data_IF_112497216249
#
_entry.id   IF_112497216249
#
_cell.length_a   1.000
_cell.length_b   1.000
_cell.length_c   1.000
_cell.angle_alpha   90.00
_cell.angle_beta   90.00
_cell.angle_gamma   90.00
#
_symmetry.space_group_name_H-M   'P 1'
#
loop_
_entity.id
_entity.type
_entity.pdbx_description
1 polymer ?
#
# COMPACT_ATOMS: atom_id res chain seq x y z
N UNK A 1 39.03 20.02 30.34
CA UNK A 1 37.53 20.15 30.41
C UNK A 1 37.98 20.02 28.61
N UNK A 2 36.79 19.34 27.57
CA UNK A 2 36.74 19.32 26.82
C UNK A 2 35.05 18.78 26.05
N UNK A 3 34.14 19.63 26.02
CA UNK A 3 32.62 19.56 25.67
C UNK A 3 32.61 18.48 24.85
N UNK A 4 32.02 17.17 25.12
CA UNK A 4 31.83 16.61 24.00
C UNK A 4 30.11 17.00 23.23
N UNK A 5 30.77 17.60 22.39
CA UNK A 5 29.48 18.40 21.37
C UNK A 5 29.28 17.02 20.73
N UNK A 6 28.52 17.00 20.50
CA UNK A 6 27.74 15.43 19.18
C UNK A 6 27.67 16.13 18.13
N UNK A 7 28.66 15.25 17.42
CA UNK A 7 29.02 15.25 16.34
C UNK A 7 27.98 15.35 15.79
N UNK A 8 26.99 16.04 14.37
CA UNK A 8 26.37 15.90 13.11
C UNK A 8 26.81 14.53 12.61
N UNK A 9 25.73 14.04 12.32
CA UNK A 9 26.05 12.81 11.18
C UNK A 9 26.89 13.19 9.84
N UNK A 10 26.74 14.47 9.61
CA UNK A 10 27.80 14.62 8.02
C UNK A 10 29.39 15.28 8.64
N UNK A 11 29.39 15.42 9.97
CA UNK A 11 30.63 16.10 10.71
C UNK A 11 31.42 14.69 11.16
N UNK A 12 30.68 13.56 11.48
CA UNK A 12 31.52 11.89 11.37
C UNK A 12 32.37 11.65 10.16
N UNK A 13 31.24 11.96 8.96
CA UNK A 13 31.43 11.27 7.83
C UNK A 13 32.60 11.95 7.82
N UNK A 14 33.05 13.38 7.61
CA UNK A 14 33.72 14.28 6.98
C UNK A 14 34.93 13.88 8.03
N UNK A 15 35.09 13.87 9.77
CA UNK A 15 36.02 13.54 10.14
C UNK A 15 36.64 11.73 9.54
N UNK A 16 35.76 10.73 9.44
CA UNK A 16 36.15 9.79 9.12
C UNK A 16 37.43 9.82 7.64
N UNK A 17 36.38 10.42 6.78
CA UNK A 17 37.22 10.53 5.24
C UNK A 17 38.64 11.66 5.39
N UNK A 18 38.48 12.49 7.04
CA UNK A 18 40.11 13.25 7.19
C UNK A 18 40.82 12.25 7.81
N UNK A 19 40.21 11.53 8.77
CA UNK A 19 41.10 10.19 9.66
C UNK A 19 41.84 9.09 8.59
N UNK A 20 40.98 8.70 7.12
CA UNK A 20 41.18 7.66 6.43
C UNK A 20 42.56 8.45 5.26
N UNK A 21 42.50 9.69 5.22
CA UNK A 21 43.46 10.17 3.99
C UNK A 21 42.83 10.47 2.96
N UNK A 22 41.56 10.85 3.41
CA UNK A 22 40.55 11.81 2.41
C UNK A 22 39.87 10.96 1.66
N UNK A 23 38.83 11.59 0.53
CA UNK A 23 38.20 10.92 -0.53
C UNK A 23 38.56 10.49 -1.42
N UNK A 24 40.26 10.38 -2.09
CA UNK A 24 40.75 10.25 -3.31
C UNK A 24 41.68 9.04 -2.33
N UNK A 25 41.31 8.31 -1.42
CA UNK A 25 42.22 7.57 -0.51
C UNK A 25 41.57 6.18 -1.59
N UNK A 26 42.38 5.53 -2.81
CA UNK A 26 41.82 3.91 -3.27
C UNK A 26 41.95 3.06 -2.61
N UNK A 27 42.20 3.24 -1.07
CA UNK A 27 41.67 1.94 -0.28
C UNK A 27 40.52 2.99 0.81
N UNK A 28 39.67 3.27 0.63
CA UNK A 28 38.66 3.65 1.13
C UNK A 28 37.43 3.30 1.35
N UNK A 29 37.43 2.62 -0.36
CA UNK A 29 36.32 1.88 -0.49
C UNK A 29 36.46 0.31 0.51
N UNK A 30 37.53 0.03 0.68
CA UNK A 30 37.92 -1.13 1.64
C UNK A 30 37.91 -0.83 3.19
N UNK A 31 38.22 0.49 3.58
CA UNK A 31 37.88 0.72 4.98
C UNK A 31 36.90 1.20 5.33
N UNK A 32 35.89 1.63 4.39
CA UNK A 32 34.48 2.02 4.43
C UNK A 32 33.61 0.77 4.50
N UNK A 33 34.08 -0.11 4.08
CA UNK A 33 33.16 -1.55 3.84
C UNK A 33 33.58 -2.42 4.80
N UNK A 34 35.20 -2.30 5.56
CA UNK A 34 35.28 -2.66 7.08
C UNK A 34 34.35 -1.60 8.31
N UNK A 35 34.39 -0.85 8.03
CA UNK A 35 33.23 -0.16 8.72
C UNK A 35 32.15 -0.63 8.84
N UNK A 36 31.82 -0.40 7.71
CA UNK A 36 30.48 -1.06 7.67
C UNK A 36 29.92 -2.84 8.14
N UNK A 37 31.27 -3.28 7.83
CA UNK A 37 30.76 -4.63 8.65
C UNK A 37 31.71 -4.68 10.01
N UNK A 38 32.43 -3.76 11.09
CA UNK A 38 32.77 -4.36 11.92
C UNK A 38 33.02 -2.98 13.23
N UNK A 39 31.91 -1.83 12.49
CA UNK A 39 31.57 -0.79 12.99
C UNK A 39 30.99 -1.05 14.28
N UNK A 40 31.88 -0.24 15.59
CA UNK A 40 31.31 0.06 16.74
C UNK A 40 29.66 0.45 17.10
N UNK A 41 28.90 0.78 16.05
CA UNK A 41 27.54 1.03 16.10
C UNK A 41 26.68 -0.11 15.21
N UNK A 42 26.96 -1.41 14.89
CA UNK A 42 26.36 -2.42 14.60
C UNK A 42 25.38 -2.64 15.92
N UNK A 43 24.38 -2.49 15.69
CA UNK A 43 22.86 -3.28 16.88
C UNK A 43 23.60 -4.73 17.67
N UNK A 44 23.13 -5.21 18.82
CA UNK A 44 23.51 -6.13 19.24
C UNK A 44 23.86 -7.08 19.01
N UNK A 45 24.84 -8.09 19.63
CA UNK A 45 26.15 -8.76 18.86
C UNK A 45 25.15 -9.76 18.85
N UNK A 46 24.76 -10.57 17.54
CA UNK A 46 23.86 -11.43 17.58
C UNK A 46 22.61 -11.02 16.69
N UNK A 47 22.44 -10.11 16.53
CA UNK A 47 20.92 -9.69 15.36
C UNK A 47 21.73 -8.93 14.58
N UNK A 48 21.48 -9.64 13.29
CA UNK A 48 21.53 -8.85 12.09
C UNK A 48 20.81 -7.81 12.01
N UNK A 49 20.58 -6.17 11.74
CA UNK A 49 20.29 -5.56 11.91
C UNK A 49 19.70 -5.85 10.08
N UNK A 50 18.24 -6.03 9.72
CA UNK A 50 17.67 -5.59 8.58
C UNK A 50 17.42 -4.63 8.15
N UNK A 51 17.75 -4.23 6.65
CA UNK A 51 17.54 -3.28 5.72
C UNK A 51 16.68 -2.03 6.39
N UNK A 52 15.36 -3.11 6.52
CA UNK A 52 13.70 -2.42 7.01
C UNK A 52 13.93 -1.60 8.66
N UNK A 53 15.35 -2.22 9.45
CA UNK A 53 15.35 -1.86 10.64
C UNK A 53 16.17 -0.30 10.93
N UNK A 54 17.09 -0.40 10.01
CA UNK A 54 17.70 0.55 9.34
C UNK A 54 17.29 1.85 8.74
N UNK A 55 16.11 1.48 7.84
CA UNK A 55 14.84 2.49 7.29
C UNK A 55 14.21 3.02 8.42
N UNK A 56 13.72 2.31 9.57
CA UNK A 56 12.92 2.58 10.57
C UNK A 56 13.67 3.64 11.71
N UNK A 57 15.00 2.87 11.68
CA UNK A 57 16.05 3.63 12.43
C UNK A 57 15.68 5.66 11.85
N UNK A 58 16.12 5.26 10.65
CA UNK A 58 16.11 6.81 9.63
C UNK A 58 14.92 7.56 9.62
N UNK A 59 13.65 6.73 9.57
CA UNK A 59 12.40 7.53 9.81
C UNK A 59 11.83 8.15 11.06
N UNK A 60 12.36 7.44 11.73
CA UNK A 60 12.03 7.83 13.48
C UNK A 60 12.88 9.13 13.89
N UNK A 61 13.99 8.85 13.50
CA UNK A 61 15.44 9.64 13.83
C UNK A 61 15.06 11.33 13.12
N UNK A 62 14.28 11.15 11.53
CA UNK A 62 13.78 12.28 11.08
C UNK A 62 12.29 12.58 11.35
N UNK A 63 12.07 13.84 12.29
CA UNK A 63 10.74 14.06 12.62
C UNK A 63 9.50 14.49 11.17
N UNK A 64 9.95 14.81 9.89
CA UNK A 64 9.93 15.27 8.57
C UNK A 64 9.04 13.62 8.10
N UNK A 65 10.11 12.75 7.87
CA UNK A 65 10.40 11.29 7.72
C UNK A 65 8.83 10.74 8.39
N UNK A 66 8.66 11.03 9.06
CA UNK A 66 7.32 10.24 10.22
C UNK A 66 5.96 10.89 9.81
N UNK A 67 6.09 12.29 9.36
CA UNK A 67 5.08 12.89 8.74
C UNK A 67 4.91 12.44 7.66
N UNK A 68 5.41 12.13 6.62
CA UNK A 68 4.99 11.62 5.47
C UNK A 68 4.98 10.08 5.78
N UNK A 69 5.26 9.51 6.58
CA UNK A 69 4.93 8.53 6.83
C UNK A 69 3.29 8.01 6.90
N UNK A 70 3.18 8.52 7.77
CA UNK A 70 1.77 8.52 8.70
C UNK A 70 0.86 9.01 7.45
N UNK A 71 1.47 9.90 6.73
CA UNK A 71 0.51 10.43 5.38
C UNK A 71 0.36 8.97 4.42
N UNK A 72 1.31 9.13 3.87
CA UNK A 72 1.41 7.49 3.76
C UNK A 72 0.34 6.35 3.73
N UNK A 73 0.39 5.85 4.86
CA UNK A 73 -0.20 5.31 5.50
C UNK A 73 -2.02 5.73 5.91
N UNK A 74 -2.16 6.99 6.04
CA UNK A 74 -3.59 7.32 5.64
C UNK A 74 -4.22 6.77 4.50
N UNK A 75 -3.31 7.75 3.37
CA UNK A 75 -3.75 7.44 2.37
C UNK A 75 -3.92 6.19 1.91
N UNK A 76 -3.11 4.74 2.18
CA UNK A 76 -2.80 3.47 1.67
C UNK A 76 -4.67 3.09 2.26
N UNK A 77 -4.69 3.79 4.00
CA UNK A 77 -5.77 2.89 4.40
C UNK A 77 -7.33 3.81 4.13
N UNK A 78 -7.32 5.16 3.15
CA UNK A 78 -8.24 5.76 2.49
C UNK A 78 -8.49 4.58 1.14
N UNK A 79 -7.67 4.30 0.40
CA UNK A 79 -7.53 3.30 -0.56
C UNK A 79 -7.87 2.16 -0.44
N UNK A 80 -7.73 1.36 0.48
CA UNK A 80 -8.23 0.18 1.02
C UNK A 80 -9.77 -0.10 1.02
N UNK A 81 -10.33 1.59 2.32
CA UNK A 81 -11.17 0.90 2.41
C UNK A 81 -12.23 1.89 0.97
N UNK A 82 -11.92 2.59 0.32
CA UNK A 82 -12.60 2.75 -1.65
C UNK A 82 -12.75 1.49 -1.68
N UNK A 83 -12.06 0.85 -2.00
CA UNK A 83 -11.88 -0.66 -3.19
C UNK A 83 -12.98 -1.38 -2.43
N UNK A 84 -12.88 -1.32 -0.97
CA UNK A 84 -13.87 -2.69 -0.01
C UNK A 84 -15.12 -1.89 -0.52
N UNK A 85 -15.59 -0.45 -0.40
CA UNK A 85 -16.82 -0.37 -0.72
C UNK A 85 -17.16 -0.26 -2.11
N UNK A 86 -15.94 0.11 -2.71
CA UNK A 86 -16.44 0.09 -4.19
C UNK A 86 -17.27 -1.37 -4.68
N UNK A 87 -16.82 -2.59 -4.27
CA UNK A 87 -16.22 -3.94 -4.28
C UNK A 87 -18.15 -4.36 -3.49
N UNK A 88 -18.30 -3.71 -2.64
CA UNK A 88 -19.59 -4.12 -1.90
C UNK A 88 -20.69 -3.57 -2.29
N UNK A 89 -20.29 -2.25 -3.35
CA UNK A 89 -21.51 -1.23 -4.38
C UNK A 89 -21.61 -2.14 -5.25
N UNK A 90 -20.68 -2.99 -6.20
CA UNK A 90 -20.71 -3.78 -7.26
C UNK A 90 -21.42 -4.88 -7.16
N UNK A 91 -21.09 -5.57 -6.29
CA UNK A 91 -22.16 -6.75 -5.95
C UNK A 91 -22.88 -6.65 -5.45
N UNK A 92 -23.77 -5.74 -4.55
CA UNK A 92 -25.07 -5.15 -4.82
C UNK A 92 -26.17 -4.80 -6.18
N UNK A 93 -25.49 -4.11 -6.81
CA UNK A 93 -25.52 -3.76 -8.37
C UNK A 93 -25.46 -5.22 -9.04
N UNK A 94 -24.70 -6.18 -9.09
CA UNK A 94 -24.53 -7.29 -9.50
C UNK A 94 -26.24 -8.14 -9.13
N UNK A 95 -25.86 -7.97 -8.14
CA UNK A 95 -27.42 -8.80 -7.19
C UNK A 95 -28.73 -8.08 -7.80
N UNK A 96 -28.97 -6.76 -7.64
CA UNK A 96 -30.19 -6.38 -8.45
C UNK A 96 -30.35 -6.18 -9.84
N UNK A 97 -29.11 -6.16 -10.94
CA UNK A 97 -29.35 -6.72 -12.37
C UNK A 97 -29.93 -8.13 -11.72
N UNK A 98 -29.46 -9.18 -11.65
CA UNK A 98 -29.93 -10.47 -11.69
C UNK A 98 -31.13 -10.67 -10.96
N UNK A 99 -32.06 -9.63 -10.52
CA UNK A 99 -33.53 -9.47 -9.58
C UNK A 99 -34.23 -8.95 -11.01
N UNK A 100 -33.78 -8.00 -11.71
CA UNK A 100 -34.32 -7.38 -12.62
C UNK A 100 -34.47 -8.24 -13.64
N UNK A 101 -33.41 -9.10 -14.26
CA UNK A 101 -33.45 -10.18 -15.28
C UNK A 101 -34.30 -10.84 -15.07
N UNK A 102 -34.70 -11.62 -13.69
CA UNK A 102 -36.14 -12.82 -13.41
C UNK A 102 -37.28 -11.81 -13.67
N UNK A 103 -37.24 -10.85 -13.06
CA UNK A 103 -39.11 -10.07 -12.82
C UNK A 103 -38.83 -9.58 -14.53
N UNK A 104 -37.74 -9.38 -15.49
CA UNK A 104 -38.33 -9.00 -16.44
C UNK A 104 -38.56 -10.81 -17.53
N UNK A 105 -38.37 -11.72 -16.98
CA UNK A 105 -38.47 -12.87 -17.92
C UNK A 105 -40.00 -12.97 -17.54
N UNK A 106 -40.50 -13.07 -16.30
CA UNK A 106 -41.46 -13.14 -15.77
C UNK A 106 -42.56 -12.61 -16.11
N UNK A 107 -42.36 -11.17 -16.18
CA UNK A 107 -43.23 -10.23 -16.98
C UNK A 107 -43.48 -11.08 -18.57
N UNK A 108 -42.63 -10.95 -19.50
CA UNK A 108 -42.36 -11.60 -20.81
C UNK A 108 -43.64 -12.91 -20.60
N UNK A 109 -43.25 -13.72 -19.37
CA UNK A 109 -43.97 -15.35 -19.78
C UNK A 109 -45.66 -14.65 -19.33
N UNK A 110 -45.76 -13.92 -18.67
CA UNK A 110 -46.95 -13.39 -18.32
C UNK A 110 -47.58 -12.64 -19.12
N UNK A 111 -47.05 -11.72 -20.14
CA UNK A 111 -47.51 -11.15 -21.23
C UNK A 111 -47.75 -12.24 -22.14
N UNK A 112 -47.20 -13.35 -22.53
CA UNK A 112 -47.53 -14.60 -23.76
C UNK A 112 -48.56 -14.82 -22.88
N UNK A 113 -48.45 -15.44 -22.20
CA UNK A 113 -49.97 -16.38 -21.63
C UNK A 113 -51.03 -15.34 -21.76
N UNK A 114 -51.19 -14.13 -21.48
CA UNK A 114 -52.10 -13.31 -21.50
C UNK A 114 -52.29 -12.79 -22.78
N UNK A 115 -52.10 -13.23 -24.08
CA UNK A 115 -51.84 -12.90 -25.38
C UNK A 115 -52.35 -14.01 -26.18
N UNK A 116 -51.77 -15.17 -25.79
CA UNK A 116 -52.39 -16.15 -25.81
C UNK A 116 -53.84 -16.46 -25.42
N UNK A 117 -54.70 -16.34 -24.06
CA UNK A 117 -55.47 -16.58 -23.81
C UNK A 117 -56.41 -15.29 -24.43
N UNK A 118 -56.19 -13.93 -24.62
CA UNK A 118 -56.81 -13.10 -25.77
C UNK A 118 -57.24 -13.82 -27.26
N UNK A 119 -56.07 -14.71 -27.27
CA UNK A 119 -56.26 -14.97 -29.08
C UNK A 119 -57.47 -16.03 -28.41
N UNK A 120 -57.06 -17.17 -27.82
CA UNK A 120 -58.54 -18.01 -27.73
C UNK A 120 -59.73 -17.79 -27.69
N UNK A 121 -59.67 -16.61 -26.91
CA UNK A 121 -61.25 -16.00 -26.22
C UNK A 121 -61.89 -15.21 -27.76
N UNK A 122 -60.96 -14.68 -28.62
CA UNK A 122 -61.06 -13.99 -30.01
C UNK A 122 -61.91 -15.43 -30.88
N UNK A 123 -61.40 -16.42 -30.88
CA UNK A 123 -61.54 -17.42 -31.96
C UNK A 123 -62.96 -17.76 -31.46
N UNK A 124 -62.94 -18.06 -29.93
CA UNK A 124 -63.95 -18.62 -29.68
C UNK A 124 -65.28 -17.89 -29.62
N UNK A 125 -65.10 -17.07 -29.78
CA UNK A 125 -66.34 -15.59 -30.12
C UNK A 125 -67.10 -15.36 -31.74
N UNK A 126 -65.85 -15.82 -32.08
CA UNK A 126 -65.96 -15.86 -33.57
C UNK A 126 -66.96 -17.02 -34.44
N UNK A 127 -67.22 -17.85 -33.97
CA UNK A 127 -68.45 -19.64 -34.36
C UNK A 127 -69.54 -18.89 -33.83
#
# INVERSE_FOLDING_TARGET
MKENQKMTMGERIQAFYLQSGGPNNEKINKLLEKHLLYGKDHGAKGYKETFEDAFMETVLNDPSLLLMYQHLQRWRAKKMKQNERGEEELHRLIERLKALEVELTNIKVTLEEKHSNLKRKRDFVSF
#
